data_IF_625818231196
#
_entry.id   IF_625818231196
#
_cell.length_a   1.000
_cell.length_b   1.000
_cell.length_c   1.000
_cell.angle_alpha   90.00
_cell.angle_beta   90.00
_cell.angle_gamma   90.00
#
_symmetry.space_group_name_H-M   'P 1'
#
loop_
_entity.id
_entity.type
_entity.pdbx_description
1 polymer ?
#
# COMPACT_ATOMS: atom_id res chain seq x y z
N UNK A 1 -37.89 -11.30 4.42
CA UNK A 1 -37.08 -10.04 5.20
C UNK A 1 -36.70 -10.51 6.56
N UNK A 2 -35.11 -11.17 6.71
CA UNK A 2 -34.86 -11.65 7.93
C UNK A 2 -33.98 -10.46 8.67
N UNK A 3 -34.77 -10.14 9.47
CA UNK A 3 -33.87 -8.66 10.26
C UNK A 3 -33.27 -9.30 11.34
N UNK A 4 -31.74 -9.30 10.89
CA UNK A 4 -30.85 -9.43 12.02
C UNK A 4 -30.35 -8.43 12.47
N UNK A 5 -31.42 -8.62 13.77
CA UNK A 5 -30.80 -7.23 14.88
C UNK A 5 -29.15 -7.60 15.00
N UNK A 6 -28.19 -6.33 15.08
CA UNK A 6 -27.06 -6.74 15.17
C UNK A 6 -26.55 -7.44 16.95
N UNK A 7 -25.66 -8.68 16.89
CA UNK A 7 -25.45 -8.94 17.76
C UNK A 7 -24.87 -8.27 19.27
N UNK A 8 -25.41 -7.67 20.17
CA UNK A 8 -24.49 -6.89 21.45
C UNK A 8 -23.05 -7.76 21.22
N UNK A 9 -22.35 -6.29 20.85
CA UNK A 9 -20.69 -6.26 21.01
C UNK A 9 -20.55 -7.52 21.90
N UNK A 10 -19.14 -8.23 22.13
CA UNK A 10 -18.90 -8.92 23.10
C UNK A 10 -17.94 -8.57 23.91
N UNK A 11 -17.79 -9.33 25.26
CA UNK A 11 -16.85 -8.12 26.17
C UNK A 11 -15.69 -8.23 25.76
N UNK A 12 -14.73 -8.96 25.08
CA UNK A 12 -13.91 -8.53 24.23
C UNK A 12 -13.83 -7.15 23.23
N UNK A 13 -14.55 -7.33 22.46
CA UNK A 13 -14.71 -5.96 21.77
C UNK A 13 -14.62 -4.57 22.57
N UNK A 14 -15.68 -4.74 23.44
CA UNK A 14 -15.62 -3.69 24.18
C UNK A 14 -14.25 -3.40 25.28
N UNK A 15 -13.90 -4.39 25.53
CA UNK A 15 -12.41 -3.59 26.32
C UNK A 15 -11.22 -3.30 25.60
N UNK A 16 -11.38 -3.73 24.46
CA UNK A 16 -10.30 -3.64 23.23
C UNK A 16 -10.17 -1.95 22.72
N UNK A 17 -11.50 -1.62 22.47
CA UNK A 17 -12.35 -0.15 22.14
C UNK A 17 -12.23 0.78 23.52
N UNK A 18 -12.27 0.81 24.30
CA UNK A 18 -12.00 1.34 25.53
C UNK A 18 -10.76 1.42 25.80
N UNK A 19 -9.58 0.74 25.35
CA UNK A 19 -8.08 1.19 25.63
C UNK A 19 -7.63 1.51 24.26
N UNK A 20 -8.37 1.32 22.91
CA UNK A 20 -7.97 2.35 22.14
C UNK A 20 -8.49 3.91 22.43
N UNK A 21 -9.59 3.87 22.86
CA UNK A 21 -10.57 4.83 23.08
C UNK A 21 -9.17 6.21 24.10
N UNK A 22 -8.54 4.86 25.09
CA UNK A 22 -7.47 5.53 26.23
C UNK A 22 -6.35 5.98 25.94
N UNK A 23 -5.78 5.52 24.74
CA UNK A 23 -3.96 5.53 24.45
C UNK A 23 -4.18 6.37 22.90
N UNK A 24 -5.02 6.44 22.22
CA UNK A 24 -4.95 7.02 21.17
C UNK A 24 -5.43 8.24 20.70
N UNK A 25 -4.66 9.50 20.32
CA UNK A 25 -4.64 10.60 19.71
C UNK A 25 -5.84 10.72 18.66
N UNK A 26 -5.36 10.25 17.76
CA UNK A 26 -6.91 10.21 16.89
C UNK A 26 -8.39 9.87 17.46
N UNK A 27 -8.74 9.55 16.30
CA UNK A 27 -10.56 8.86 16.59
C UNK A 27 -10.62 7.81 16.54
N UNK A 28 -11.23 6.96 17.63
CA UNK A 28 -11.92 5.88 17.70
C UNK A 28 -13.09 5.73 17.60
N UNK A 29 -13.54 5.21 16.23
CA UNK A 29 -15.09 5.36 15.95
C UNK A 29 -15.81 3.91 16.00
N UNK A 30 -16.62 3.55 16.82
CA UNK A 30 -17.36 2.07 17.41
C UNK A 30 -19.06 2.44 17.61
N UNK A 31 -19.29 3.32 17.46
CA UNK A 31 -20.74 3.07 16.74
C UNK A 31 -21.62 2.63 15.51
N UNK A 32 -22.14 2.04 15.99
CA UNK A 32 -22.90 0.96 14.77
C UNK A 32 -22.65 2.00 13.01
N UNK A 33 -23.35 3.28 13.25
CA UNK A 33 -23.37 4.24 12.20
C UNK A 33 -21.92 3.81 11.75
N UNK A 34 -20.68 4.40 12.56
CA UNK A 34 -19.70 4.73 11.80
C UNK A 34 -18.93 2.72 11.42
N UNK A 35 -19.18 1.87 12.21
CA UNK A 35 -18.66 0.81 11.72
C UNK A 35 -19.70 0.62 10.46
N UNK A 36 -20.84 0.93 10.43
CA UNK A 36 -21.64 0.63 8.87
C UNK A 36 -21.00 1.64 7.38
N UNK A 37 -20.33 2.80 8.01
CA UNK A 37 -19.80 3.15 6.93
C UNK A 37 -18.62 2.72 6.50
N UNK A 38 -18.03 2.24 7.62
CA UNK A 38 -16.43 1.18 7.21
C UNK A 38 -16.79 0.12 6.55
N UNK A 39 -17.99 -0.34 6.86
CA UNK A 39 -18.40 -1.82 6.09
C UNK A 39 -17.98 -1.71 4.62
N UNK A 40 -18.17 -1.45 4.04
CA UNK A 40 -18.02 -1.56 3.02
C UNK A 40 -16.68 -0.77 1.95
N UNK A 41 -16.71 -1.22 1.00
CA UNK A 41 -15.28 -0.08 -0.32
C UNK A 41 -16.11 -0.36 -1.49
N UNK A 42 -15.16 -0.46 -2.65
CA UNK A 42 -15.38 -0.36 -3.71
C UNK A 42 -15.91 -1.85 -4.63
N UNK A 43 -15.91 -2.41 -3.71
CA UNK A 43 -16.27 -4.12 -3.73
C UNK A 43 -17.98 -4.58 -3.42
N UNK A 44 -17.84 -5.44 -4.27
CA UNK A 44 -19.53 -6.38 -3.72
C UNK A 44 -19.69 -6.33 -1.89
N UNK A 45 -18.63 -6.74 -1.17
CA UNK A 45 -18.19 -7.52 -0.17
C UNK A 45 -18.79 -5.88 0.87
N UNK A 46 -19.61 -6.71 2.06
CA UNK A 46 -19.87 -6.18 3.34
C UNK A 46 -19.88 -7.10 4.36
N UNK A 47 -18.72 -6.17 5.24
CA UNK A 47 -17.79 -6.77 6.04
C UNK A 47 -17.82 -5.61 7.27
N UNK A 48 -18.52 -6.44 8.30
CA UNK A 48 -18.62 -4.98 9.68
C UNK A 48 -17.69 -5.39 10.13
N UNK A 49 -16.43 -3.90 10.94
CA UNK A 49 -15.75 -3.89 11.42
C UNK A 49 -15.77 -4.13 13.14
N UNK A 50 -14.91 -4.43 13.90
CA UNK A 50 -15.04 -3.91 15.33
C UNK A 50 -15.26 -2.70 15.65
N UNK A 51 -14.10 -1.80 14.98
CA UNK A 51 -14.43 -0.39 15.13
C UNK A 51 -13.15 -0.07 14.05
N UNK A 52 -13.47 1.77 13.93
CA UNK A 52 -12.24 2.49 13.27
C UNK A 52 -11.30 3.06 14.09
N UNK A 53 -9.68 2.79 13.55
CA UNK A 53 -9.00 3.87 13.96
C UNK A 53 -8.23 5.04 13.18
N UNK A 54 -8.88 6.40 13.52
CA UNK A 54 -8.03 7.50 12.24
C UNK A 54 -6.71 8.07 12.95
N UNK A 55 -5.44 7.55 13.57
CA UNK A 55 -4.34 7.48 13.51
C UNK A 55 -3.99 9.00 13.40
N UNK A 56 -3.39 10.05 13.85
CA UNK A 56 -3.08 11.12 13.82
C UNK A 56 -1.34 10.76 13.23
N UNK A 57 -1.22 9.94 13.69
CA UNK A 57 0.93 10.20 13.14
C UNK A 57 1.23 8.74 13.71
N UNK A 58 2.61 7.99 13.09
CA UNK A 58 3.37 6.74 13.35
C UNK A 58 2.80 6.32 15.01
N UNK A 59 2.49 7.01 16.38
CA UNK A 59 2.83 6.82 17.39
C UNK A 59 1.66 6.10 17.47
N UNK A 60 0.30 6.70 17.27
CA UNK A 60 -1.03 5.95 17.32
C UNK A 60 -0.72 4.89 16.72
N UNK A 61 -0.57 4.43 15.39
CA UNK A 61 -0.51 3.34 14.68
C UNK A 61 0.57 2.36 15.51
N UNK A 62 1.67 2.23 15.95
CA UNK A 62 2.51 1.59 16.80
C UNK A 62 1.42 1.05 18.00
N UNK A 63 0.85 1.88 18.77
CA UNK A 63 -0.06 2.02 19.97
C UNK A 63 -1.50 0.90 19.57
N UNK A 64 -2.17 1.61 18.08
CA UNK A 64 -3.07 0.89 18.10
C UNK A 64 -2.78 -0.90 17.06
N UNK A 65 -1.08 -0.90 16.70
CA UNK A 65 -1.06 -2.14 16.73
C UNK A 65 -0.76 -3.29 17.60
N UNK A 66 -0.57 -2.26 19.03
CA UNK A 66 0.07 -3.29 20.30
C UNK A 66 -1.40 -4.21 21.05
N UNK A 67 -1.94 -2.81 21.15
CA UNK A 67 -3.70 -3.16 21.38
C UNK A 67 -4.19 -4.04 20.94
N UNK A 68 -4.43 -3.94 19.58
CA UNK A 68 -5.13 -4.62 18.58
C UNK A 68 -4.20 -6.28 18.75
N UNK A 69 -2.52 -6.72 18.57
CA UNK A 69 -2.15 -8.35 19.02
C UNK A 69 -2.31 -8.33 20.28
N UNK A 70 -2.58 -7.79 21.31
CA UNK A 70 -2.79 -7.79 22.16
C UNK A 70 -4.32 -8.89 23.08
N UNK A 71 -5.07 -8.22 22.10
CA UNK A 71 -6.48 -9.05 21.90
C UNK A 71 -6.61 -9.92 20.72
N UNK A 72 -5.44 -10.46 20.52
CA UNK A 72 -5.61 -11.56 18.91
C UNK A 72 -6.73 -10.73 18.12
N UNK A 73 -6.67 -10.07 17.92
CA UNK A 73 -7.76 -8.91 16.78
C UNK A 73 -6.72 -8.68 15.74
N UNK A 74 -7.29 -8.62 14.48
CA UNK A 74 -6.52 -7.96 13.01
C UNK A 74 -6.75 -6.45 12.87
N UNK A 75 -6.01 -6.03 11.65
CA UNK A 75 -6.02 -5.01 11.79
C UNK A 75 -5.51 -4.80 9.83
N UNK A 76 -7.03 -3.82 9.36
CA UNK A 76 -7.15 -3.49 8.13
C UNK A 76 -6.75 -2.30 7.92
N UNK A 77 -5.09 -1.95 7.38
CA UNK A 77 -5.54 -0.51 6.70
C UNK A 77 -5.99 -0.40 6.01
N UNK A 78 -6.54 0.52 5.45
CA UNK A 78 -7.57 1.57 4.73
C UNK A 78 -6.85 3.05 4.68
N UNK A 79 -7.33 3.32 3.49
CA UNK A 79 -6.67 4.15 2.42
C UNK A 79 -8.33 5.24 1.65
N UNK A 80 -8.17 5.35 0.49
CA UNK A 80 -9.77 5.46 0.26
C UNK A 80 -11.03 4.66 -0.60
N UNK A 81 -10.43 3.67 0.57
CA UNK A 81 -11.51 2.05 -0.03
C UNK A 81 -12.26 2.31 -1.44
N UNK A 82 -11.44 2.31 -2.56
CA UNK A 82 -11.18 2.14 -3.82
C UNK A 82 -11.26 0.93 -4.70
N UNK A 83 -10.36 0.24 -3.38
CA UNK A 83 -10.53 -1.65 -3.84
C UNK A 83 -11.92 -2.32 -4.57
N UNK A 84 -11.08 -3.18 -5.62
CA UNK A 84 -13.08 -3.67 -6.09
C UNK A 84 -12.90 -5.02 -5.42
N UNK A 85 -11.62 -5.73 -4.85
CA UNK A 85 -11.61 -6.94 -4.39
C UNK A 85 -12.04 -7.85 -2.96
N UNK A 86 -12.24 -6.04 -2.22
CA UNK A 86 -12.42 -6.36 -0.51
C UNK A 86 -11.29 -6.36 0.26
N UNK A 87 -10.03 -5.74 -0.52
CA UNK A 87 -9.01 -5.53 0.61
C UNK A 87 -9.19 -5.03 1.74
N UNK A 88 -10.05 -3.80 1.99
CA UNK A 88 -9.95 -2.68 2.37
C UNK A 88 -11.12 -2.96 3.59
N UNK A 89 -11.91 -4.31 3.59
CA UNK A 89 -13.16 -4.67 4.34
C UNK A 89 -12.69 -5.77 5.35
N UNK A 90 -13.00 -5.66 6.67
CA UNK A 90 -13.07 -6.97 7.60
C UNK A 90 -13.58 -7.14 8.73
N UNK A 91 -13.25 -7.85 9.88
CA UNK A 91 -13.48 -8.07 10.83
C UNK A 91 -12.97 -7.25 12.30
N UNK A 92 -11.54 -7.14 11.89
CA UNK A 92 -10.67 -6.85 12.61
C UNK A 92 -11.24 -5.01 12.78
N UNK A 93 -9.83 -4.38 13.13
CA UNK A 93 -9.70 -2.80 13.43
C UNK A 93 -9.28 -2.22 12.30
N UNK A 94 -10.05 -1.25 11.51
CA UNK A 94 -9.95 -0.44 10.19
C UNK A 94 -9.66 0.26 10.95
N UNK A 95 -7.75 0.28 9.90
CA UNK A 95 -7.10 1.66 10.75
C UNK A 95 -7.16 2.36 9.59
N UNK A 96 -7.74 3.71 9.07
CA UNK A 96 -7.97 4.82 8.47
C UNK A 96 -7.14 5.96 8.27
N UNK A 97 -5.89 5.63 7.38
CA UNK A 97 -5.23 6.66 7.29
C UNK A 97 -5.27 7.83 6.66
N UNK A 98 -6.07 8.04 5.87
CA UNK A 98 -6.50 9.38 4.99
C UNK A 98 -7.25 10.53 5.57
N UNK A 99 -7.55 10.32 6.74
CA UNK A 99 -8.18 11.53 7.73
C UNK A 99 -7.09 12.42 8.14
N UNK A 100 -5.80 11.87 8.98
CA UNK A 100 -4.92 12.56 9.45
C UNK A 100 -3.42 12.68 8.62
N UNK A 101 -3.08 11.80 7.97
CA UNK A 101 -2.06 10.75 7.73
C UNK A 101 -1.53 11.05 6.23
N UNK A 102 -2.46 12.50 5.44
CA UNK A 102 -2.33 12.86 4.38
C UNK A 102 -1.54 13.65 3.33
N UNK A 103 -0.55 14.04 4.43
CA UNK A 103 0.03 15.49 3.90
C UNK A 103 1.19 14.85 2.99
N UNK A 104 1.72 16.19 2.02
CA UNK A 104 2.56 15.97 0.74
C UNK A 104 3.77 16.21 1.73
N UNK A 105 5.01 15.58 2.41
CA UNK A 105 6.05 15.99 3.55
C UNK A 105 6.89 17.05 2.73
N UNK A 106 7.34 16.46 1.44
CA UNK A 106 8.28 16.93 0.67
C UNK A 106 8.01 16.66 -0.56
N UNK A 107 8.68 18.08 -1.79
CA UNK A 107 9.00 17.76 -3.08
C UNK A 107 10.12 18.19 -3.37
N UNK A 108 10.95 17.42 -4.35
CA UNK A 108 11.64 18.24 -4.67
C UNK A 108 11.85 17.81 -6.34
N UNK A 109 11.73 18.94 -6.97
CA UNK A 109 11.33 18.81 -8.43
C UNK A 109 12.84 18.64 -9.50
N UNK A 110 13.90 18.98 -8.67
CA UNK A 110 14.85 18.92 -9.75
C UNK A 110 15.50 17.35 -9.28
N UNK A 111 15.05 16.66 -8.56
CA UNK A 111 15.51 15.47 -7.99
C UNK A 111 14.24 14.43 -8.88
N UNK A 112 13.30 14.91 -9.05
CA UNK A 112 12.10 14.12 -9.25
C UNK A 112 11.10 13.44 -8.69
N UNK A 113 11.63 13.77 -7.31
CA UNK A 113 10.57 12.62 -6.23
C UNK A 113 9.64 13.72 -5.24
N UNK A 114 8.94 12.80 -4.76
CA UNK A 114 8.25 13.59 -3.90
C UNK A 114 7.96 12.70 -2.35
N UNK A 115 8.31 12.54 -1.19
CA UNK A 115 7.81 12.54 -0.32
C UNK A 115 6.48 12.41 0.23
N UNK A 116 5.47 11.54 0.91
CA UNK A 116 4.07 12.53 1.44
C UNK A 116 3.77 10.79 2.14
N UNK A 117 2.85 10.77 2.83
CA UNK A 117 2.60 10.16 3.97
C UNK A 117 1.10 8.96 3.42
N UNK A 118 0.95 8.38 3.76
CA UNK A 118 0.04 6.80 3.05
C UNK A 118 -1.80 7.56 2.63
N UNK A 119 -1.75 8.35 3.47
CA UNK A 119 -3.34 8.66 2.99
C UNK A 119 -3.42 9.94 2.17
N UNK A 120 -2.70 10.54 1.71
CA UNK A 120 -2.62 11.15 0.72
C UNK A 120 -3.02 10.73 -0.36
N UNK A 121 -4.02 11.82 -1.05
CA UNK A 121 -4.85 11.26 -2.34
C UNK A 121 -4.06 11.69 -3.54
N UNK A 122 -3.78 10.91 -4.75
CA UNK A 122 -2.95 11.32 -5.56
C UNK A 122 -3.09 12.03 -5.99
N UNK A 123 -4.07 12.45 -6.31
CA UNK A 123 -4.65 13.49 -7.45
C UNK A 123 -4.32 14.95 -6.64
N UNK A 124 -4.21 15.15 -5.25
CA UNK A 124 -3.64 16.19 -4.62
C UNK A 124 -1.91 16.16 -4.72
N UNK A 125 -1.39 14.93 -4.61
CA UNK A 125 0.03 14.99 -5.15
C UNK A 125 0.54 15.15 -6.08
N UNK A 126 -0.77 14.81 -7.20
CA UNK A 126 0.12 15.53 -8.62
C UNK A 126 -0.72 16.87 -9.04
N UNK A 127 -1.67 17.31 -8.26
CA UNK A 127 -1.71 18.89 -8.30
C UNK A 127 -0.27 20.10 -7.92
N UNK A 128 0.47 19.02 -6.66
CA UNK A 128 1.14 20.11 -6.74
C UNK A 128 2.60 19.51 -7.19
N UNK A 129 2.48 18.52 -7.79
CA UNK A 129 3.62 18.05 -8.84
C UNK A 129 3.71 18.94 -10.00
N UNK A 130 2.19 19.21 -10.79
CA UNK A 130 2.00 19.59 -11.82
C UNK A 130 2.77 20.73 -12.01
N UNK A 131 2.85 21.92 -11.32
CA UNK A 131 3.25 23.13 -10.55
C UNK A 131 5.02 22.97 -11.54
N UNK A 132 5.26 22.44 -11.46
CA UNK A 132 6.95 21.94 -11.74
C UNK A 132 7.16 20.65 -13.15
N UNK A 133 5.46 21.08 -13.90
CA UNK A 133 5.65 19.82 -14.81
C UNK A 133 5.49 18.07 -14.70
N UNK A 134 5.50 17.80 -13.65
CA UNK A 134 5.60 16.75 -12.84
C UNK A 134 4.06 16.26 -12.70
N UNK A 135 4.74 14.38 -12.46
CA UNK A 135 3.13 13.89 -12.01
C UNK A 135 3.97 12.38 -11.38
N UNK A 136 3.12 11.32 -10.30
CA UNK A 136 3.24 10.31 -10.00
C UNK A 136 2.78 9.25 -11.37
N UNK A 137 3.27 8.70 -11.86
CA UNK A 137 3.52 7.99 -13.30
C UNK A 137 2.30 6.96 -13.52
N UNK A 138 1.72 6.14 -12.41
CA UNK A 138 0.68 5.46 -12.85
C UNK A 138 -0.23 5.97 -12.52
N UNK A 139 -1.80 5.84 -13.70
CA UNK A 139 -2.77 6.78 -13.20
C UNK A 139 -3.85 6.03 -13.07
N UNK A 140 -4.54 5.22 -12.25
CA UNK A 140 -5.57 4.12 -11.78
C UNK A 140 -7.10 5.66 -11.96
N UNK A 141 -7.83 4.52 -12.49
CA UNK A 141 -9.26 5.13 -12.70
C UNK A 141 -9.99 5.65 -11.48
N UNK A 142 -9.68 5.12 -10.41
CA UNK A 142 -9.36 6.06 -8.96
C UNK A 142 -8.47 7.04 -8.71
N UNK A 143 -7.92 7.79 -9.56
CA UNK A 143 -6.97 8.97 -9.08
C UNK A 143 -7.52 9.97 -7.79
N UNK A 144 -8.75 10.16 -7.96
CA UNK A 144 -9.40 10.78 -7.00
C UNK A 144 -9.97 10.74 -5.84
N UNK A 145 -9.70 9.48 -6.04
CA UNK A 145 -9.86 9.02 -4.39
C UNK A 145 -8.61 7.84 -3.79
N UNK A 146 -7.81 7.51 -4.57
CA UNK A 146 -6.99 6.57 -4.01
C UNK A 146 -5.75 7.55 -3.42
N UNK A 147 -5.74 6.70 -2.41
CA UNK A 147 -4.49 7.03 -1.04
C UNK A 147 -3.15 6.48 -1.96
N UNK A 148 -2.04 6.79 -1.87
CA UNK A 148 -0.80 6.45 -2.34
C UNK A 148 -0.70 5.22 -1.50
N UNK A 149 -1.03 4.89 -0.04
CA UNK A 149 -0.56 3.88 0.73
C UNK A 149 -1.66 2.80 0.47
N UNK A 150 -2.69 3.10 -0.10
CA UNK A 150 -3.54 1.79 -1.17
C UNK A 150 -2.81 1.54 -2.07
N UNK A 151 -2.30 2.61 -3.22
CA UNK A 151 -1.85 2.69 -4.15
C UNK A 151 -0.38 1.58 -4.17
N UNK A 152 0.39 1.73 -3.05
CA UNK A 152 1.32 0.63 -2.64
C UNK A 152 0.92 -0.88 -2.28
N UNK A 153 -0.43 -0.72 -1.43
CA UNK A 153 -0.88 -1.70 -1.44
C UNK A 153 -1.38 -2.81 -2.13
N UNK A 154 -1.79 -2.07 -3.31
CA UNK A 154 -2.41 -3.26 -4.79
C UNK A 154 -1.08 -3.04 -5.98
N UNK A 155 -0.20 -2.51 -5.09
CA UNK A 155 0.85 -2.60 -6.84
C UNK A 155 0.06 -1.83 -8.04
N UNK A 156 -0.50 -0.83 -7.78
CA UNK A 156 -1.35 0.11 -8.55
C UNK A 156 -0.96 0.33 -9.96
N UNK A 157 -2.13 -0.07 -11.16
CA UNK A 157 -1.74 0.71 -12.54
C UNK A 157 -2.69 1.51 -12.64
N UNK A 158 -2.76 1.86 -13.93
CA UNK A 158 -3.66 2.83 -14.75
C UNK A 158 -3.32 2.62 -16.37
N UNK A 159 -4.06 3.47 -17.13
CA UNK A 159 -4.26 3.07 -18.40
C UNK A 159 -2.67 3.87 -18.92
N UNK A 160 -1.80 4.68 -18.79
CA UNK A 160 -0.61 4.72 -19.08
C UNK A 160 0.29 3.70 -18.32
N UNK A 161 0.17 2.62 -17.94
CA UNK A 161 0.90 1.99 -17.08
C UNK A 161 1.65 1.38 -18.57
N UNK A 162 1.77 1.14 -19.76
CA UNK A 162 2.35 0.97 -20.58
C UNK A 162 3.88 1.46 -20.60
N UNK A 163 3.53 2.89 -20.56
CA UNK A 163 4.65 3.91 -20.60
C UNK A 163 5.49 3.94 -19.37
N UNK A 164 4.32 3.83 -18.28
CA UNK A 164 5.07 4.25 -16.66
C UNK A 164 5.73 3.21 -15.88
N UNK A 165 5.26 1.80 -16.29
CA UNK A 165 4.63 0.64 -15.71
C UNK A 165 3.74 0.81 -13.93
N UNK A 166 4.10 0.12 -13.33
CA UNK A 166 3.35 0.24 -11.82
C UNK A 166 4.29 0.67 -10.67
N UNK A 167 3.14 0.79 -9.29
CA UNK A 167 3.80 1.95 -8.82
C UNK A 167 5.05 1.22 -8.11
N UNK A 168 5.13 0.02 -8.05
CA UNK A 168 6.58 -0.74 -7.81
C UNK A 168 7.87 0.27 -8.28
N UNK A 169 7.37 0.18 -9.56
CA UNK A 169 8.56 0.85 -10.81
C UNK A 169 9.12 2.34 -9.80
N UNK A 170 7.87 3.14 -9.17
CA UNK A 170 8.02 4.69 -8.79
C UNK A 170 8.44 3.98 -7.54
N UNK A 171 8.45 3.60 -6.27
CA UNK A 171 8.77 3.31 -5.30
C UNK A 171 10.42 3.85 -4.82
N UNK A 172 10.89 4.95 -4.16
CA UNK A 172 11.97 4.83 -4.02
C UNK A 172 12.54 4.58 -2.24
N UNK A 173 11.43 4.44 -1.20
CA UNK A 173 11.62 4.49 0.00
C UNK A 173 10.45 4.33 0.44
N UNK A 174 9.73 3.18 1.87
CA UNK A 174 8.45 2.84 1.91
C UNK A 174 9.08 3.00 3.88
N UNK A 175 8.30 4.09 4.39
CA UNK A 175 8.29 3.19 5.35
C UNK A 175 7.14 2.59 6.34
N UNK A 176 7.08 1.81 7.38
CA UNK A 176 6.19 0.61 7.36
C UNK A 176 6.49 0.45 9.07
N UNK A 177 5.15 0.43 9.80
CA UNK A 177 4.92 0.01 11.40
C UNK A 177 4.87 -1.62 10.83
N UNK A 178 5.58 -2.58 11.30
CA UNK A 178 5.77 -3.92 11.21
C UNK A 178 5.02 -4.59 12.67
N UNK A 179 4.44 -5.74 12.78
CA UNK A 179 3.37 -6.29 13.13
C UNK A 179 4.41 -6.52 14.84
N UNK A 180 5.40 -6.64 15.34
CA UNK A 180 5.97 -6.16 16.67
C UNK A 180 5.77 -4.33 17.09
N UNK A 181 5.55 -3.58 16.22
CA UNK A 181 5.68 -2.44 16.11
C UNK A 181 6.46 -1.37 16.03
N UNK A 182 7.70 -1.89 15.65
CA UNK A 182 9.28 -1.35 15.12
C UNK A 182 8.47 -0.81 14.02
N UNK A 183 9.04 0.70 13.95
CA UNK A 183 8.82 1.89 12.40
C UNK A 183 10.18 1.06 11.75
N UNK A 184 10.13 0.89 10.71
CA UNK A 184 11.48 0.70 9.65
C UNK A 184 11.12 1.10 8.41
N UNK A 185 12.71 1.53 8.02
CA UNK A 185 12.87 2.37 6.36
C UNK A 185 13.02 1.30 6.04
N UNK A 186 12.36 1.05 4.41
CA UNK A 186 12.95 0.21 3.47
C UNK A 186 13.12 1.05 2.85
N UNK A 187 15.04 1.61 2.17
CA UNK A 187 15.26 1.99 1.10
C UNK A 187 16.36 1.36 0.68
N UNK A 188 17.12 2.13 -0.17
CA UNK A 188 18.31 1.00 -0.55
C UNK A 188 19.55 1.44 0.38
N UNK A 189 20.17 0.04 0.89
CA UNK A 189 21.13 -0.30 1.66
C UNK A 189 22.26 -0.58 0.93
N UNK A 190 23.04 0.19 1.19
CA UNK A 190 24.76 -0.68 0.98
C UNK A 190 25.08 -1.78 1.62
N UNK A 191 26.00 -2.38 1.59
CA UNK A 191 26.29 -3.56 1.95
C UNK A 191 26.83 -3.43 3.38
N UNK A 192 27.50 -2.38 3.55
CA UNK A 192 27.96 -1.83 4.92
C UNK A 192 27.22 -1.89 5.75
N UNK A 193 25.86 -1.01 5.26
CA UNK A 193 24.59 -0.99 6.10
C UNK A 193 23.82 -2.18 6.61
N UNK A 194 24.11 -2.99 5.54
CA UNK A 194 23.11 -4.35 5.76
C UNK A 194 23.44 -5.07 6.73
N UNK A 195 24.96 -4.89 6.82
CA UNK A 195 25.95 -5.99 7.52
C UNK A 195 25.83 -5.35 9.08
N UNK A 196 25.92 -4.26 9.02
CA UNK A 196 24.84 -3.28 10.37
C UNK A 196 24.20 -3.76 11.32
N UNK A 197 22.91 -3.45 9.93
CA UNK A 197 21.66 -3.92 10.43
C UNK A 197 21.31 -5.07 10.70
N UNK A 198 21.87 -6.36 10.25
CA UNK A 198 22.10 -8.34 10.26
C UNK A 198 22.65 -8.26 11.54
N UNK A 199 22.99 -7.34 11.86
CA UNK A 199 23.97 -7.54 13.51
C UNK A 199 22.92 -7.80 14.75
N UNK A 200 22.10 -6.90 14.54
CA UNK A 200 21.18 -6.59 15.53
C UNK A 200 19.86 -7.72 16.14
N UNK A 201 19.46 -7.78 16.85
CA UNK A 201 18.35 -8.78 16.96
C UNK A 201 16.69 -7.88 17.26
N UNK A 202 16.53 -7.77 16.05
CA UNK A 202 14.93 -7.02 15.80
C UNK A 202 14.66 -7.50 14.40
N UNK A 203 12.96 -7.24 14.12
CA UNK A 203 12.38 -8.30 13.38
C UNK A 203 13.25 -7.45 11.97
N UNK A 204 13.54 -6.09 11.98
CA UNK A 204 14.24 -5.82 10.97
C UNK A 204 15.57 -6.27 10.43
N UNK A 205 16.62 -6.56 11.04
CA UNK A 205 18.02 -7.30 10.84
C UNK A 205 17.10 -9.08 10.34
N UNK A 206 16.30 -9.29 11.08
CA UNK A 206 15.75 -10.96 10.41
C UNK A 206 15.24 -10.85 9.26
N UNK A 207 14.27 -9.77 8.81
CA UNK A 207 13.63 -9.71 7.45
C UNK A 207 15.30 -9.84 6.87
N UNK A 208 16.07 -8.74 6.81
CA UNK A 208 17.19 -8.45 5.93
C UNK A 208 18.02 -9.70 5.82
N UNK A 209 18.18 -10.76 6.85
CA UNK A 209 18.48 -12.17 7.21
C UNK A 209 17.53 -13.11 6.24
N UNK A 210 16.58 -13.24 6.64
CA UNK A 210 16.10 -14.75 6.11
C UNK A 210 15.01 -14.43 4.68
N UNK A 211 14.58 -13.15 4.54
CA UNK A 211 14.13 -13.00 3.17
C UNK A 211 14.95 -13.40 2.20
N UNK A 212 16.04 -12.75 2.19
CA UNK A 212 17.24 -12.75 0.88
C UNK A 212 17.61 -14.34 0.76
N UNK A 213 17.83 -15.10 1.93
CA UNK A 213 18.23 -16.55 2.20
C UNK A 213 16.83 -17.66 1.64
N UNK A 214 15.79 -17.07 1.75
CA UNK A 214 14.38 -17.68 0.85
C UNK A 214 14.52 -17.51 -0.57
N UNK A 215 14.74 -16.28 -0.50
CA UNK A 215 14.35 -15.66 -2.17
C UNK A 215 15.90 -16.29 -3.22
N UNK A 216 16.97 -16.45 -2.24
CA UNK A 216 17.73 -17.67 -2.97
C UNK A 216 17.28 -19.19 -3.28
N UNK A 217 17.42 -19.62 -2.02
CA UNK A 217 16.46 -20.75 -1.73
C UNK A 217 15.60 -21.24 -3.12
N UNK A 218 14.30 -20.42 -3.35
CA UNK A 218 13.28 -20.36 -4.43
C UNK A 218 13.85 -20.20 -5.76
N UNK A 219 14.65 -19.66 -6.00
CA UNK A 219 15.07 -18.39 -7.07
C UNK A 219 14.56 -18.98 -8.38
N UNK A 220 14.94 -20.35 -8.70
CA UNK A 220 14.53 -21.27 -10.14
C UNK A 220 12.91 -21.07 -9.93
N UNK A 221 12.46 -21.41 -9.08
CA UNK A 221 11.09 -21.46 -8.83
C UNK A 221 10.29 -19.87 -9.41
N UNK A 222 11.06 -19.00 -8.44
CA UNK A 222 10.66 -17.55 -8.32
C UNK A 222 10.93 -17.47 -10.34
N UNK A 223 12.30 -17.61 -11.07
CA UNK A 223 12.10 -17.59 -12.03
C UNK A 223 11.41 -17.57 -13.25
N UNK A 224 11.23 -19.29 -12.95
CA UNK A 224 10.21 -20.25 -13.94
C UNK A 224 8.75 -20.13 -13.44
N UNK A 225 8.24 -19.77 -12.42
CA UNK A 225 6.74 -20.17 -11.77
C UNK A 225 6.53 -18.42 -11.93
N UNK A 226 6.76 -17.68 -11.81
CA UNK A 226 5.96 -16.25 -11.69
C UNK A 226 5.48 -16.08 -13.07
N UNK A 227 4.13 -15.14 -13.24
CA UNK A 227 3.91 -14.90 -14.39
C UNK A 227 5.11 -13.78 -15.22
N UNK A 228 4.91 -14.62 -16.75
CA UNK A 228 6.24 -13.71 -17.92
C UNK A 228 5.02 -12.24 -18.51
N UNK A 229 4.34 -11.72 -17.75
CA UNK A 229 3.27 -10.44 -17.99
C UNK A 229 3.65 -9.73 -17.36
N UNK A 230 3.94 -8.57 -18.29
CA UNK A 230 4.55 -7.05 -17.83
C UNK A 230 3.69 -6.52 -16.29
N UNK A 231 1.91 -6.84 -16.81
CA UNK A 231 1.03 -6.15 -15.48
C UNK A 231 1.25 -7.84 -14.53
N UNK A 232 1.80 -7.89 -13.25
CA UNK A 232 1.68 -8.44 -12.29
C UNK A 232 1.49 -7.61 -11.26
N UNK A 233 0.25 -7.81 -10.80
CA UNK A 233 -0.23 -6.65 -8.94
C UNK A 233 -0.63 -8.10 -8.35
N UNK A 234 -0.48 -9.46 -8.63
CA UNK A 234 -1.29 -10.14 -7.13
C UNK A 234 0.35 -11.17 -6.35
N UNK A 235 0.12 -10.85 -5.05
CA UNK A 235 0.86 -11.69 -4.55
C UNK A 235 2.54 -10.61 -4.23
N UNK A 236 3.18 -11.50 -3.54
CA UNK A 236 4.26 -10.47 -2.98
C UNK A 236 5.26 -10.40 -4.25
N UNK A 237 6.03 -9.45 -4.43
CA UNK A 237 6.74 -9.25 -5.73
C UNK A 237 8.56 -9.88 -5.35
N UNK A 238 8.48 -11.11 -4.96
CA UNK A 238 9.54 -12.12 -4.71
C UNK A 238 10.80 -11.81 -5.98
N UNK A 239 9.74 -11.81 -7.26
CA UNK A 239 10.90 -11.53 -8.37
C UNK A 239 11.60 -10.52 -8.64
N UNK A 240 11.15 -9.11 -7.64
CA UNK A 240 11.51 -7.82 -8.05
C UNK A 240 12.91 -7.97 -6.47
N UNK A 241 12.59 -8.73 -5.83
CA UNK A 241 13.45 -8.52 -4.70
C UNK A 241 14.71 -9.92 -5.54
N UNK A 242 14.56 -10.64 -6.09
CA UNK A 242 15.61 -11.47 -6.74
C UNK A 242 16.54 -10.09 -7.49
N UNK A 243 15.83 -9.92 -8.27
CA UNK A 243 16.47 -9.16 -9.46
C UNK A 243 17.12 -8.06 -8.87
N UNK A 244 17.28 -7.66 -7.39
CA UNK A 244 17.74 -6.59 -6.86
C UNK A 244 19.18 -7.16 -6.28
N UNK A 245 18.90 -8.52 -5.60
CA UNK A 245 19.93 -8.85 -5.33
C UNK A 245 20.88 -9.63 -6.18
N UNK A 246 20.61 -9.71 -7.35
CA UNK A 246 20.68 -10.12 -8.59
C UNK A 246 22.00 -9.14 -9.28
N UNK A 247 21.36 -7.94 -8.94
CA UNK A 247 22.74 -6.43 -9.59
C UNK A 247 23.45 -6.32 -8.74
N UNK A 248 23.52 -6.46 -7.15
CA UNK A 248 24.42 -6.34 -6.37
C UNK A 248 24.98 -5.31 -5.62
N UNK A 249 24.81 -3.92 -6.52
CA UNK A 249 25.05 -2.87 -5.69
C UNK A 249 24.16 -1.81 -4.69
N UNK A 250 22.79 -2.54 -4.17
CA UNK A 250 22.28 -1.83 -3.04
C UNK A 250 21.06 -2.32 -3.12
N UNK A 251 20.24 -2.96 -1.57
CA UNK A 251 19.66 -3.60 -1.84
C UNK A 251 18.39 -3.29 -0.79
N UNK A 252 16.84 -3.24 -1.08
CA UNK A 252 15.83 -2.82 -0.35
C UNK A 252 14.79 -4.01 0.00
N UNK A 253 14.17 -3.97 0.06
CA UNK A 253 12.70 -4.82 0.95
C UNK A 253 11.62 -4.07 0.29
N UNK A 254 11.87 -2.67 0.30
CA UNK A 254 10.64 -2.01 -0.30
C UNK A 254 9.68 -2.74 -1.05
N UNK A 255 10.33 -3.74 -2.26
CA UNK A 255 9.23 -4.49 -3.31
C UNK A 255 8.52 -5.48 -3.26
N UNK A 256 8.66 -6.10 -1.52
CA UNK A 256 7.87 -7.11 -0.91
C UNK A 256 7.06 -5.99 0.10
N UNK A 257 6.86 -5.09 0.53
CA UNK A 257 5.98 -4.26 0.56
C UNK A 257 4.91 -3.96 -0.65
N UNK A 258 4.98 -3.61 -1.51
CA UNK A 258 4.16 -3.12 -2.67
C UNK A 258 3.89 -4.70 -3.23
N UNK A 259 2.11 -4.15 -3.06
CA UNK A 259 1.48 -5.29 -2.95
C UNK A 259 1.52 -6.29 -2.44
N UNK A 260 1.57 -6.15 -0.95
CA UNK A 260 1.33 -6.97 0.16
C UNK A 260 -0.28 -6.63 0.41
N UNK A 261 -0.76 -5.85 0.29
CA UNK A 261 -1.88 -5.51 0.47
C UNK A 261 -2.30 -5.43 2.39
N UNK A 262 -0.96 -4.74 3.08
CA UNK A 262 -1.23 -4.40 4.18
C UNK A 262 -1.01 -5.84 4.94
N UNK A 263 -0.77 -6.99 4.28
CA UNK A 263 -0.64 -7.98 5.16
C UNK A 263 0.59 -8.29 5.81
N UNK A 264 1.95 -7.43 5.52
CA UNK A 264 3.37 -7.01 6.20
C UNK A 264 3.60 -6.31 6.93
N UNK A 265 2.67 -5.13 7.19
CA UNK A 265 2.40 -4.26 7.96
C UNK A 265 1.97 -2.75 7.14
N UNK A 266 1.74 -1.55 8.36
CA UNK A 266 0.65 -0.50 7.77
C UNK A 266 2.23 0.28 7.18
N UNK A 267 1.82 0.72 6.04
CA UNK A 267 2.43 2.19 5.50
C UNK A 267 2.30 3.17 5.77
N UNK A 268 3.58 3.90 6.33
CA UNK A 268 3.15 5.35 7.05
C UNK A 268 3.36 6.73 6.09
N UNK A 269 4.59 6.38 5.37
CA UNK A 269 4.80 7.32 4.33
C UNK A 269 5.77 6.38 3.12
N UNK A 270 5.84 7.38 2.04
CA UNK A 270 6.33 6.86 0.78
C UNK A 270 7.35 7.52 -0.04
N UNK A 271 8.57 7.47 -0.91
CA UNK A 271 8.69 8.51 -1.41
C UNK A 271 8.69 8.02 -2.67
N UNK A 272 8.50 8.65 -3.63
CA UNK A 272 8.17 8.46 -5.21
C UNK A 272 8.81 9.41 -5.98
N UNK A 273 9.15 7.95 -6.70
CA UNK A 273 9.66 8.91 -8.30
C UNK A 273 8.35 9.78 -9.08
N UNK A 274 8.55 10.82 -9.45
CA UNK A 274 7.59 11.72 -10.61
C UNK A 274 8.20 11.54 -11.74
N UNK A 275 7.67 11.69 -12.64
CA UNK A 275 7.41 11.76 -14.15
C UNK A 275 6.98 12.95 -15.26
N UNK A 276 7.95 13.42 -15.94
CA UNK A 276 7.05 14.44 -16.61
C UNK A 276 5.97 14.28 -17.10
N UNK A 277 5.10 15.59 -16.87
CA UNK A 277 3.54 15.54 -17.89
C UNK A 277 4.27 15.69 -19.32
N UNK A 278 3.78 14.38 -20.26
CA UNK A 278 3.33 14.85 -21.88
C UNK A 278 3.28 16.24 -22.18
N UNK A 279 4.24 16.95 -23.00
CA UNK A 279 3.70 18.04 -23.49
C UNK A 279 2.49 18.12 -24.32
N UNK A 280 2.16 16.76 -25.21
CA UNK A 280 1.19 16.78 -26.08
C UNK A 280 0.23 15.50 -25.98
N UNK A 281 -0.72 15.55 -26.06
CA UNK A 281 -1.74 14.32 -25.66
C UNK A 281 -2.07 14.14 -27.17
N UNK A 282 -2.74 12.93 -27.63
CA UNK A 282 -3.14 12.25 -29.12
C UNK A 282 -3.78 11.13 -28.81
N UNK A 283 -5.22 11.65 -29.12
CA UNK A 283 -6.18 10.50 -29.03
C UNK A 283 -6.36 10.46 -30.60
N UNK A 284 -6.33 9.07 -30.68
CA UNK A 284 -6.89 7.97 -31.56
C UNK A 284 -8.12 7.04 -31.77
N UNK A 285 -8.89 7.41 -32.80
CA UNK A 285 -9.84 6.33 -32.75
C UNK A 285 -9.93 5.59 -33.87
N UNK A 286 -9.50 4.35 -34.04
CA UNK A 286 -9.34 3.66 -34.89
C UNK A 286 -11.31 2.39 -34.97
N UNK A 287 -11.39 2.35 -35.95
CA UNK A 287 -12.71 1.76 -36.60
C UNK A 287 -11.98 0.68 -37.19
N UNK A 288 -12.83 -0.55 -36.92
CA UNK A 288 -12.98 -1.86 -37.79
C UNK A 288 -14.56 -2.57 -38.37
N UNK A 289 -13.84 -3.33 -39.38
CA UNK A 289 -15.61 -4.12 -39.57
C UNK A 289 -15.90 -5.07 -38.82
N UNK A 290 -15.02 -5.92 -37.73
CA UNK A 290 -15.04 -6.50 -36.84
C UNK A 290 -14.37 -6.39 -35.44
N UNK A 291 -14.86 -6.92 -34.77
CA UNK A 291 -14.13 -7.25 -33.16
C UNK A 291 -12.80 -8.12 -33.24
N UNK A 292 -13.25 -8.91 -34.38
CA UNK A 292 -12.10 -9.87 -34.69
C UNK A 292 -10.52 -9.11 -35.27
N UNK A 293 -11.01 -8.20 -36.03
CA UNK A 293 -9.38 -7.15 -36.59
C UNK A 293 -9.75 -6.34 -35.59
N UNK A 294 -9.99 -6.12 -35.08
CA UNK A 294 -9.93 -4.81 -33.56
C UNK A 294 -9.17 -5.62 -32.46
N UNK A 295 -8.98 -6.75 -32.39
CA UNK A 295 -8.43 -7.29 -31.39
C UNK A 295 -6.63 -8.42 -32.16
N UNK A 296 -6.49 -8.74 -33.21
CA UNK A 296 -5.64 -8.95 -34.10
C UNK A 296 -4.79 -7.93 -34.43
N UNK A 297 -5.27 -6.55 -34.11
CA UNK A 297 -4.25 -5.29 -33.66
C UNK A 297 -3.75 -4.97 -32.77
N UNK A 298 -4.28 -5.03 -31.49
CA UNK A 298 -3.41 -4.98 -30.43
C UNK A 298 -2.45 -5.33 -30.21
N UNK A 299 -1.85 -6.21 -30.59
CA UNK A 299 -0.35 -6.82 -30.26
C UNK A 299 0.62 -6.28 -31.09
N UNK A 300 0.01 -4.92 -32.29
CA UNK A 300 1.11 -4.49 -33.29
C UNK A 300 1.33 -2.50 -32.49
#
# INVERSE_FOLDING_TARGET
>A
MVSTVPASPSPTTTALVEQLMAHIQGDVLASDLDRAIYSTDASMYRVLPRCVVAPRDTADIVQTLQLVHAHHSSIIPRGGGTSLSGQSVGTGVVLDLSKYMNRVLELNATKRWVWVEAGAIQAHVNNMASQHGLKIGPDPSSTRMASVGGMIGNNSTGAHSILYGMIADHVKAVEVVLWDGSVVMFDPKTPDELEQITQHDTLEARLYREIPSLVRTYAEDIRTRYPKVWRNVAGYNLDRVLKLMERGESFTLAPLIVGSEGTLGVVTRVKLNLVEIPKHTHLSVVHFNSLRESMEAVPT
#
